data_IF_809936377866
#
_entry.id   IF_809936377866
#
_cell.length_a   1.000
_cell.length_b   1.000
_cell.length_c   1.000
_cell.angle_alpha   90.00
_cell.angle_beta   90.00
_cell.angle_gamma   90.00
#
_symmetry.space_group_name_H-M   'P 1'
#
loop_
_entity.id
_entity.type
_entity.pdbx_description
1 polymer ?
#
# COMPACT_ATOMS: atom_id res chain seq x y z
N UNK A 1 -18.26 -20.47 7.04
CA UNK A 1 -18.25 -19.18 5.99
C UNK A 1 -16.65 -19.09 5.39
N UNK A 2 -16.15 -19.29 4.83
CA UNK A 2 -14.52 -19.19 3.84
C UNK A 2 -14.34 -17.47 4.37
N UNK A 3 -13.58 -17.51 5.16
CA UNK A 3 -12.84 -15.94 5.90
C UNK A 3 -11.91 -15.50 4.15
N UNK A 4 -12.62 -14.51 3.98
CA UNK A 4 -11.88 -14.06 3.01
C UNK A 4 -10.19 -13.92 3.32
N UNK A 5 -9.62 -14.04 2.32
CA UNK A 5 -7.96 -14.30 1.91
C UNK A 5 -7.74 -12.99 2.40
N UNK A 6 -7.14 -12.28 3.32
CA UNK A 6 -6.65 -11.07 3.36
C UNK A 6 -5.31 -10.63 2.02
N UNK A 7 -5.39 -9.69 1.30
CA UNK A 7 -4.20 -9.52 0.45
C UNK A 7 -2.80 -9.90 1.26
N UNK A 8 -2.82 -9.98 2.48
CA UNK A 8 -1.73 -9.89 2.93
C UNK A 8 -1.05 -11.39 2.93
N UNK A 9 -2.26 -11.75 2.92
CA UNK A 9 -1.78 -13.87 3.58
C UNK A 9 -0.88 -14.09 1.82
N UNK A 10 -1.93 -13.23 0.22
CA UNK A 10 -1.77 -13.51 -0.87
C UNK A 10 -0.13 -13.27 -0.80
N UNK A 11 0.39 -12.30 -0.53
CA UNK A 11 1.20 -11.71 -0.99
C UNK A 11 2.52 -12.61 0.35
N UNK A 12 2.28 -12.94 1.43
CA UNK A 12 3.12 -14.31 1.75
C UNK A 12 3.42 -15.39 1.28
N UNK A 13 1.70 -15.61 0.61
CA UNK A 13 2.29 -17.15 -0.35
C UNK A 13 3.15 -17.35 -1.07
N UNK A 14 2.52 -15.75 -2.01
CA UNK A 14 3.41 -15.82 -3.37
C UNK A 14 4.88 -15.53 -3.07
N UNK A 15 5.11 -14.67 -2.04
CA UNK A 15 6.18 -13.65 -2.15
C UNK A 15 7.49 -14.59 -1.18
N UNK A 16 6.53 -15.27 -0.68
CA UNK A 16 7.33 -15.66 1.24
C UNK A 16 7.61 -14.81 2.31
N UNK A 17 8.99 -14.86 3.08
CA UNK A 17 9.13 -13.71 4.09
C UNK A 17 9.58 -12.59 3.60
N UNK A 18 9.43 -11.97 2.30
CA UNK A 18 9.67 -11.13 1.98
C UNK A 18 9.36 -9.75 2.67
N UNK A 19 9.76 -8.77 2.90
CA UNK A 19 8.84 -7.31 2.90
C UNK A 19 7.90 -7.04 1.77
N UNK A 20 6.63 -6.75 2.17
CA UNK A 20 5.56 -6.37 1.50
C UNK A 20 6.13 -5.12 0.67
N UNK A 21 7.20 -4.08 1.42
CA UNK A 21 7.13 -2.67 0.85
C UNK A 21 8.40 -2.98 -0.23
N UNK A 22 9.12 -3.58 -0.18
CA UNK A 22 10.45 -3.67 -0.82
C UNK A 22 9.69 -4.26 -2.25
N UNK A 23 8.80 -5.41 -1.99
CA UNK A 23 7.89 -6.33 -3.59
C UNK A 23 7.21 -5.04 -4.35
N UNK A 24 6.19 -4.48 -3.54
CA UNK A 24 5.29 -3.45 -3.98
C UNK A 24 6.78 -2.59 -4.78
N UNK A 25 7.55 -2.04 -4.27
CA UNK A 25 8.96 -0.97 -4.83
C UNK A 25 8.99 -1.69 -6.17
N UNK A 26 9.37 -2.92 -6.26
CA UNK A 26 10.01 -3.13 -7.60
C UNK A 26 8.66 -3.13 -8.20
N UNK A 27 7.76 -4.17 -7.41
CA UNK A 27 7.04 -4.35 -9.03
C UNK A 27 6.44 -2.90 -9.46
N UNK A 28 6.36 -1.49 -9.22
CA UNK A 28 5.83 -0.42 -9.41
C UNK A 28 7.32 -0.17 -10.34
N UNK A 29 8.17 0.11 -9.94
CA UNK A 29 9.38 0.47 -10.69
C UNK A 29 9.69 -0.36 -12.17
N UNK A 30 9.42 -2.36 -11.97
CA UNK A 30 9.06 -2.79 -13.43
C UNK A 30 8.06 -2.49 -14.05
N UNK A 31 6.83 -1.64 -13.50
CA UNK A 31 5.66 -1.73 -14.24
C UNK A 31 5.73 -0.51 -14.67
N UNK A 32 6.30 0.66 -13.99
CA UNK A 32 6.00 1.76 -14.33
C UNK A 32 7.54 2.86 -14.52
N UNK A 33 8.46 2.06 -14.37
CA UNK A 33 9.71 2.69 -14.80
C UNK A 33 9.74 4.04 -13.58
N UNK A 34 9.22 3.77 -12.27
CA UNK A 34 9.45 4.85 -11.63
C UNK A 34 9.56 4.45 -10.21
N UNK A 35 10.42 4.90 -9.46
CA UNK A 35 11.47 4.61 -8.37
C UNK A 35 10.78 5.03 -7.03
N UNK A 36 9.57 4.62 -6.79
CA UNK A 36 8.52 4.70 -5.36
C UNK A 36 9.25 4.33 -4.27
N UNK A 37 8.72 4.85 -2.95
CA UNK A 37 9.18 4.55 -1.82
C UNK A 37 7.86 4.03 -0.97
N UNK A 38 7.57 2.89 -0.75
CA UNK A 38 6.42 1.95 -0.01
C UNK A 38 6.88 2.43 1.32
N UNK A 39 5.47 2.77 1.88
CA UNK A 39 5.60 2.63 3.63
C UNK A 39 3.85 2.58 3.65
N UNK A 40 4.19 1.45 4.46
CA UNK A 40 2.33 1.03 5.38
C UNK A 40 2.09 2.70 6.14
N UNK A 41 0.60 3.10 5.80
CA UNK A 41 -0.06 4.15 6.04
C UNK A 41 -0.49 3.47 7.65
N UNK A 42 0.19 4.21 8.69
CA UNK A 42 0.04 4.43 10.15
C UNK A 42 -1.12 5.35 10.02
N UNK A 43 -1.53 5.45 11.15
CA UNK A 43 -2.94 5.92 11.12
C UNK A 43 -3.18 7.22 11.31
N UNK A 44 -2.03 8.01 11.72
CA UNK A 44 -1.33 9.53 12.30
C UNK A 44 -1.45 9.77 10.80
N UNK A 45 -0.59 8.95 8.93
CA UNK A 45 -0.81 9.96 7.88
C UNK A 45 -2.24 9.43 7.72
N UNK A 46 -2.75 8.63 7.61
CA UNK A 46 -4.72 8.43 7.21
C UNK A 46 -5.41 9.53 8.34
N UNK A 47 -5.38 10.16 9.17
CA UNK A 47 -5.74 11.15 9.69
C UNK A 47 -5.49 12.46 8.96
N UNK A 48 -4.47 12.69 8.64
CA UNK A 48 -3.70 13.94 7.97
C UNK A 48 -4.50 14.25 6.48
N UNK A 49 -4.50 12.87 5.61
CA UNK A 49 -4.79 12.51 4.13
C UNK A 49 -6.76 12.86 4.09
N UNK A 50 -7.42 12.35 5.36
CA UNK A 50 -8.52 12.69 5.08
C UNK A 50 -8.87 14.55 5.42
N UNK A 51 -8.16 14.74 6.14
CA UNK A 51 -8.11 16.55 6.53
C UNK A 51 -7.72 17.11 4.54
N UNK A 52 -7.32 16.76 4.17
CA UNK A 52 -6.92 17.63 3.07
C UNK A 52 -7.77 17.32 1.93
N UNK A 53 -7.61 15.66 2.30
CA UNK A 53 -9.39 15.16 0.93
C UNK A 53 -10.47 16.34 0.79
N UNK A 54 -10.83 16.67 1.92
CA UNK A 54 -12.11 17.92 2.47
C UNK A 54 -11.66 19.13 2.62
N UNK A 55 -10.46 19.39 2.06
CA UNK A 55 -10.65 21.33 1.46
C UNK A 55 -10.47 20.74 -0.09
N UNK A 56 -9.98 19.74 -0.85
CA UNK A 56 -9.79 19.96 -1.72
C UNK A 56 -11.60 20.00 -2.97
N UNK A 57 -12.46 19.23 -2.46
CA UNK A 57 -13.93 19.16 -2.75
C UNK A 57 -14.61 19.97 -1.97
N UNK A 58 -14.11 21.43 -1.92
CA UNK A 58 -15.06 22.44 -1.05
C UNK A 58 -14.94 23.87 -1.76
N UNK A 59 -13.82 23.44 -2.84
CA UNK A 59 -13.65 24.50 -4.00
C UNK A 59 -14.33 24.34 -5.40
#
# INVERSE_FOLDING_TARGET
MPRPKTNLRIVKEVYGERKIEEVFEELYERKYGLKVKVSRKTSEKLATEKHQEKKYNQE
#
